data_IF_414770211761
#
_entry.id   IF_414770211761
#
_cell.length_a   1.000
_cell.length_b   1.000
_cell.length_c   1.000
_cell.angle_alpha   90.00
_cell.angle_beta   90.00
_cell.angle_gamma   90.00
#
_symmetry.space_group_name_H-M   'P 1'
#
loop_
_entity.id
_entity.type
_entity.pdbx_description
1 polymer ?
#
# COMPACT_ATOMS: atom_id res chain seq x y z
N UNK A 1 -16.39 2.67 5.50
CA UNK A 1 -16.17 1.48 4.22
C UNK A 1 -14.64 1.42 4.66
N UNK A 2 -14.40 0.06 4.23
CA UNK A 2 -12.94 -0.11 3.23
C UNK A 2 -12.45 0.77 2.16
N UNK A 3 -11.54 1.51 2.33
CA UNK A 3 -10.75 2.11 1.25
C UNK A 3 -10.27 1.15 0.40
N UNK A 4 -10.09 1.17 -1.41
CA UNK A 4 -9.13 0.31 -1.80
C UNK A 4 -8.28 0.98 -2.15
N UNK A 5 -6.92 0.83 -2.72
CA UNK A 5 -6.11 1.65 -3.69
C UNK A 5 -5.45 0.55 -4.76
N UNK A 6 -5.59 0.81 -5.61
CA UNK A 6 -5.08 -0.07 -6.70
C UNK A 6 -4.18 0.13 -7.56
N UNK A 7 -3.01 -0.44 -7.50
CA UNK A 7 -1.50 0.06 -8.16
C UNK A 7 -1.18 -1.28 -9.71
N UNK A 8 -0.72 -0.34 -10.35
CA UNK A 8 -0.56 -1.51 -11.74
C UNK A 8 -0.10 -2.76 -11.46
N UNK A 9 0.63 -3.65 -11.87
CA UNK A 9 1.00 -5.01 -11.82
C UNK A 9 2.33 -4.56 -12.21
N UNK A 10 3.22 -3.68 -12.77
CA UNK A 10 4.67 -3.04 -12.95
C UNK A 10 4.37 -1.64 -12.99
N UNK A 11 5.48 -1.02 -12.90
CA UNK A 11 5.43 0.59 -12.45
C UNK A 11 4.89 1.34 -11.54
N UNK A 12 4.83 2.77 -11.65
CA UNK A 12 4.26 3.60 -10.81
C UNK A 12 3.09 3.48 -9.65
N UNK A 13 3.36 3.15 -8.60
CA UNK A 13 1.68 2.61 -7.64
C UNK A 13 1.42 4.31 -7.71
N UNK A 14 1.90 5.68 -8.14
CA UNK A 14 0.98 6.53 -7.97
C UNK A 14 0.76 7.39 -6.72
N UNK A 15 -0.03 8.36 -6.45
CA UNK A 15 -0.04 9.27 -5.16
C UNK A 15 -1.83 8.35 -5.00
N UNK A 16 -1.90 8.14 -3.69
CA UNK A 16 -3.29 8.04 -3.46
C UNK A 16 -3.50 9.09 -1.87
N UNK A 17 -5.21 9.82 -2.05
CA UNK A 17 -5.21 10.37 -1.23
C UNK A 17 -6.30 9.16 0.10
N UNK A 18 -6.00 9.19 0.79
CA UNK A 18 -6.99 8.69 1.82
C UNK A 18 -7.34 9.80 2.95
N UNK A 19 -8.90 9.67 3.54
CA UNK A 19 -9.44 10.55 4.56
C UNK A 19 -9.13 10.18 5.83
N UNK A 20 -8.44 10.95 6.74
CA UNK A 20 -8.24 11.26 7.57
C UNK A 20 -8.97 10.47 9.25
N UNK A 21 -9.41 9.31 8.77
CA UNK A 21 -10.54 8.37 9.81
C UNK A 21 -9.95 7.31 9.99
N UNK A 22 -10.44 6.52 11.00
CA UNK A 22 -10.29 5.33 10.93
C UNK A 22 -11.21 4.17 9.61
N UNK A 23 -10.07 3.55 9.66
CA UNK A 23 -10.42 2.57 8.09
C UNK A 23 -9.74 1.28 7.90
N UNK A 24 -10.03 0.29 7.07
CA UNK A 24 -9.09 -0.57 6.77
C UNK A 24 -9.09 0.02 5.31
N UNK A 25 -7.45 -0.12 5.05
CA UNK A 25 -7.50 0.32 3.76
C UNK A 25 -6.86 -0.96 3.17
N UNK A 26 -6.80 -1.33 1.97
CA UNK A 26 -6.20 -2.19 0.99
C UNK A 26 -6.00 -1.69 -0.13
N UNK A 27 -4.75 -2.50 -0.13
CA UNK A 27 -4.02 -2.22 -1.45
C UNK A 27 -4.35 -3.50 -1.99
N UNK A 28 -4.87 -3.45 -3.58
CA UNK A 28 -4.50 -3.94 -4.61
C UNK A 28 -4.40 -3.86 -6.24
N UNK A 29 -4.09 -4.97 -6.60
CA UNK A 29 -3.35 -4.76 -8.29
C UNK A 29 -4.50 -4.19 -8.90
N UNK A 30 -4.49 -3.73 -10.30
CA UNK A 30 -5.29 -3.55 -11.07
C UNK A 30 -5.45 -4.11 -12.27
N UNK A 31 -4.45 -5.57 -12.42
CA UNK A 31 -4.56 -6.31 -13.44
C UNK A 31 -4.11 -8.14 -12.81
N UNK A 32 -4.11 -9.09 -13.77
CA UNK A 32 -3.76 -9.88 -13.53
C UNK A 32 -2.86 -10.82 -12.98
N UNK A 33 -2.17 -9.72 -11.82
CA UNK A 33 -1.12 -10.24 -10.82
C UNK A 33 -1.46 -10.07 -9.68
N UNK A 34 -0.45 -10.66 -8.64
CA UNK A 34 -0.70 -10.36 -7.27
C UNK A 34 1.07 -9.78 -6.47
N UNK A 35 1.05 -9.60 -5.12
CA UNK A 35 2.01 -9.14 -4.78
C UNK A 35 2.69 -10.36 -4.20
N UNK A 36 3.86 -10.20 -4.55
CA UNK A 36 4.97 -10.95 -4.31
C UNK A 36 5.86 -10.24 -2.77
N UNK A 37 5.40 -9.37 -2.80
CA UNK A 37 5.86 -7.94 -1.51
C UNK A 37 5.01 -6.74 -1.60
N UNK A 38 5.34 -6.82 -0.25
CA UNK A 38 4.96 -5.06 0.38
C UNK A 38 5.20 -4.64 1.42
N UNK A 39 5.90 -3.23 1.38
CA UNK A 39 6.18 -2.48 2.75
C UNK A 39 5.93 -1.58 2.44
N UNK A 40 5.46 -0.35 3.92
CA UNK A 40 6.02 0.70 3.92
C UNK A 40 7.35 1.34 4.05
N UNK A 41 7.55 2.42 3.44
CA UNK A 41 9.38 2.74 3.69
C UNK A 41 9.13 4.25 4.45
N UNK A 42 10.35 4.23 4.71
CA UNK A 42 11.63 3.63 5.49
C UNK A 42 10.71 2.43 6.40
N UNK A 43 9.65 2.73 6.87
CA UNK A 43 9.20 2.30 8.47
C UNK A 43 7.74 1.41 8.12
N UNK A 44 7.75 -0.13 8.11
CA UNK A 44 6.64 -0.95 7.90
C UNK A 44 6.34 -1.43 9.43
N UNK A 45 5.26 -0.99 9.70
CA UNK A 45 4.03 0.01 8.92
C UNK A 45 4.53 1.07 9.17
N UNK A 46 3.61 1.55 8.58
CA UNK A 46 3.49 3.30 8.99
C UNK A 46 3.12 3.59 10.10
N UNK A 47 3.59 4.99 10.59
CA UNK A 47 2.94 5.26 11.85
C UNK A 47 1.24 5.58 11.29
N UNK A 48 0.52 4.80 12.27
CA UNK A 48 -1.01 5.22 12.27
C UNK A 48 -1.53 3.40 11.14
N UNK A 49 -0.69 3.18 11.28
CA UNK A 49 -1.06 1.61 10.46
C UNK A 49 -0.84 0.67 11.39
N UNK A 50 -1.83 -0.81 11.23
CA UNK A 50 -1.26 -1.89 11.89
C UNK A 50 -2.28 -3.09 11.51
N UNK A 51 -1.70 -3.72 11.85
CA UNK A 51 -2.27 -5.28 11.32
C UNK A 51 -2.59 -5.89 10.15
N UNK A 52 -1.12 -5.88 9.67
CA UNK A 52 -1.05 -6.25 8.41
C UNK A 52 -1.61 -7.43 7.84
N UNK A 53 -2.71 -7.76 6.95
CA UNK A 53 -3.28 -9.08 6.07
C UNK A 53 -2.57 -8.81 4.78
N UNK A 54 -1.78 -10.49 4.36
CA UNK A 54 -1.04 -11.30 5.31
C UNK A 54 -0.18 -10.65 6.24
N UNK A 55 0.35 -11.05 7.40
CA UNK A 55 1.36 -10.92 8.12
C UNK A 55 2.44 -10.39 7.49
N UNK A 56 3.14 -11.22 6.57
CA UNK A 56 4.29 -11.30 5.63
C UNK A 56 4.13 -11.40 4.22
N UNK A 57 5.39 -11.35 3.44
CA UNK A 57 4.94 -11.97 2.08
C UNK A 57 3.46 -11.09 1.44
N UNK A 58 3.11 -11.39 0.25
CA UNK A 58 1.89 -10.95 -0.99
C UNK A 58 1.01 -11.65 -0.65
N UNK A 59 -0.06 -11.66 -1.92
CA UNK A 59 -0.81 -12.10 -1.88
C UNK A 59 -1.50 -11.37 -3.03
N UNK A 60 -3.45 -12.20 -3.33
CA UNK A 60 -3.88 -11.20 -4.37
C UNK A 60 -4.39 -9.23 -3.57
N UNK A 61 -4.26 -8.95 -2.07
CA UNK A 61 -4.22 -8.08 -2.04
C UNK A 61 -3.56 -7.54 0.07
N UNK A 62 -3.18 -6.80 -0.15
CA UNK A 62 -2.49 -6.02 1.28
C UNK A 62 -3.58 -5.06 1.71
N UNK A 63 -3.58 -5.57 3.29
CA UNK A 63 -4.55 -4.56 3.86
C UNK A 63 -3.95 -4.75 5.44
N UNK A 64 -4.38 -2.87 5.74
CA UNK A 64 -3.73 -2.30 7.24
C UNK A 64 -4.74 -1.96 7.90
N UNK A 65 -4.84 -1.93 8.84
CA UNK A 65 -6.19 -1.16 10.16
C UNK A 65 -5.25 0.29 9.86
N UNK A 66 -6.25 1.31 9.82
CA UNK A 66 -5.39 3.05 9.90
C UNK A 66 -6.24 3.92 10.73
N UNK A 67 -5.41 4.31 11.78
CA UNK A 67 -6.12 4.94 12.94
C UNK A 67 -6.89 6.15 12.46
N UNK A 68 -6.83 7.01 11.40
CA UNK A 68 -6.68 8.14 11.23
C UNK A 68 -5.98 9.33 11.73
N UNK A 69 -4.86 8.83 11.71
CA UNK A 69 -3.79 9.78 11.99
C UNK A 69 -3.42 10.43 11.17
N UNK A 70 -2.61 11.58 11.54
CA UNK A 70 -2.60 12.72 10.23
C UNK A 70 -1.26 12.36 10.02
N UNK A 71 -0.77 12.11 8.06
CA UNK A 71 0.19 12.03 7.23
C UNK A 71 0.20 12.84 7.17
N UNK A 72 2.11 13.44 7.00
CA UNK A 72 2.82 14.25 6.53
C UNK A 72 2.58 14.83 5.34
N UNK A 73 2.79 15.91 5.31
CA UNK A 73 2.86 16.99 3.71
C UNK A 73 3.27 15.67 1.93
N UNK A 74 4.41 15.15 2.56
CA UNK A 74 5.15 14.74 1.92
C UNK A 74 4.85 13.07 1.70
N UNK A 75 3.87 12.46 2.54
CA UNK A 75 2.89 11.01 2.52
C UNK A 75 3.66 10.12 3.35
N UNK A 76 3.09 9.45 3.10
CA UNK A 76 4.27 7.71 3.55
C UNK A 76 4.70 6.95 1.91
N UNK A 77 5.82 6.74 1.87
CA UNK A 77 5.76 5.75 0.64
C UNK A 77 5.85 4.27 0.86
N UNK A 78 5.72 3.76 -0.25
CA UNK A 78 5.65 2.09 0.05
C UNK A 78 6.29 1.81 -1.25
N UNK A 79 6.78 0.42 -1.56
CA UNK A 79 7.38 -0.30 -2.35
C UNK A 79 6.48 -1.85 -2.51
N UNK A 80 6.81 -2.41 -3.74
CA UNK A 80 6.00 -3.74 -3.81
C UNK A 80 6.45 -4.14 -5.21
N UNK A 81 6.56 -5.57 -5.33
CA UNK A 81 6.32 -6.63 -5.88
C UNK A 81 5.44 -7.27 -6.59
N UNK A 82 5.07 -7.47 -7.58
CA UNK A 82 4.01 -8.72 -8.39
C UNK A 82 4.34 -9.56 -9.07
N UNK A 83 3.80 -10.65 -9.62
CA UNK A 83 4.29 -11.98 -10.21
C UNK A 83 4.38 -11.33 -11.60
N UNK A 84 4.24 -10.18 -11.91
CA UNK A 84 4.18 -9.59 -13.21
C UNK A 84 5.80 -8.57 -13.63
N UNK A 85 6.07 -8.39 -12.67
CA UNK A 85 7.53 -7.43 -12.45
C UNK A 85 8.58 -8.58 -12.55
N UNK A 86 9.83 -8.48 -13.30
CA UNK A 86 10.53 -8.99 -13.47
C UNK A 86 11.80 -9.46 -12.40
N UNK A 87 12.00 -8.27 -11.09
CA UNK A 87 13.03 -7.89 -10.18
C UNK A 87 12.24 -7.26 -8.98
N UNK A 88 12.81 -7.23 -7.70
CA UNK A 88 12.24 -6.27 -6.71
C UNK A 88 12.62 -5.43 -6.33
N UNK A 89 11.34 -4.49 -6.08
CA UNK A 89 11.38 -3.48 -6.09
C UNK A 89 11.11 -2.29 -6.82
N UNK A 90 10.58 -2.93 -7.79
CA UNK A 90 10.05 -1.88 -9.03
C UNK A 90 8.60 -1.05 -9.00
N UNK A 91 7.92 -1.38 -8.04
CA UNK A 91 6.63 -0.68 -7.77
C UNK A 91 7.07 -0.02 -6.61
N UNK A 92 6.83 1.49 -6.60
CA UNK A 92 6.11 2.43 -5.66
C UNK A 92 5.11 3.12 -5.53
N UNK A 93 4.76 4.13 -4.58
CA UNK A 93 3.58 4.68 -4.51
C UNK A 93 3.87 5.61 -3.08
N UNK A 94 2.73 6.61 -2.98
CA UNK A 94 2.95 7.20 -1.92
C UNK A 94 1.17 7.40 -1.69
N UNK A 95 0.86 7.35 0.13
CA UNK A 95 -0.29 7.66 0.32
C UNK A 95 -0.32 8.79 1.31
N UNK A 96 -1.36 9.67 0.60
CA UNK A 96 -1.38 11.10 1.39
C UNK A 96 -2.75 11.01 2.39
N UNK A 97 -3.21 11.87 2.91
CA UNK A 97 -3.90 12.09 3.36
C UNK A 97 -4.84 13.33 2.13
N UNK A 98 -6.36 13.55 2.41
CA UNK A 98 -7.37 14.15 1.70
C UNK A 98 -7.07 15.84 2.35
#
# INVERSE_FOLDING_TARGET
MPTRINVPCNGNGGTHKINKVPDTITFGTSGNCTFTSFQFTPVDPAPGFSNRQPSSGGGATISYNYDGSAIPAAGYSFSYDTTAMPAAGNGTGVIKNN
#
